data_IF_456375203758
#
_entry.id   IF_456375203758
#
_cell.length_a   1.000
_cell.length_b   1.000
_cell.length_c   1.000
_cell.angle_alpha   90.00
_cell.angle_beta   90.00
_cell.angle_gamma   90.00
#
_symmetry.space_group_name_H-M   'P 1'
#
loop_
_entity.id
_entity.type
_entity.pdbx_description
1 polymer ?
#
# COMPACT_ATOMS: atom_id res chain seq x y z
N UNK A 1 -10.62 1.25 1.57
CA UNK A 1 -10.14 2.70 1.68
C UNK A 1 -10.37 3.57 0.73
N UNK A 2 -8.99 3.74 0.13
CA UNK A 2 -8.58 4.98 -1.14
C UNK A 2 -9.86 4.86 -2.15
N UNK A 3 -9.99 3.85 -3.07
CA UNK A 3 -11.09 3.50 -3.90
C UNK A 3 -12.79 4.12 -3.36
N UNK A 4 -12.68 3.30 -1.95
CA UNK A 4 -14.26 3.83 -1.10
C UNK A 4 -13.74 5.30 -0.88
N UNK A 5 -13.48 5.91 -1.30
CA UNK A 5 -13.07 7.60 -0.43
C UNK A 5 -12.73 7.76 0.84
N UNK A 6 -12.11 7.22 1.39
CA UNK A 6 -11.66 7.28 3.00
C UNK A 6 -10.33 9.00 2.78
N UNK A 7 -10.71 9.94 3.46
CA UNK A 7 -10.47 10.77 3.67
C UNK A 7 -9.55 11.12 5.08
N UNK A 8 -9.67 9.82 6.37
CA UNK A 8 -9.37 10.55 7.89
C UNK A 8 -8.49 10.07 8.07
N UNK A 9 -7.86 10.45 8.90
CA UNK A 9 -6.28 10.04 9.75
C UNK A 9 -6.00 8.83 9.24
N UNK A 10 -4.50 8.33 9.21
CA UNK A 10 -4.05 6.87 9.34
C UNK A 10 -3.18 7.23 10.69
N UNK A 11 -3.81 6.44 11.40
CA UNK A 11 -2.73 5.99 12.49
C UNK A 11 -1.80 4.90 13.18
N UNK A 12 -0.67 5.21 13.60
CA UNK A 12 0.51 4.17 13.40
C UNK A 12 0.13 3.72 15.48
N UNK A 13 0.17 2.85 15.62
CA UNK A 13 -0.33 1.87 16.92
C UNK A 13 1.20 1.24 16.96
N UNK A 14 2.20 1.89 17.29
CA UNK A 14 3.58 1.02 17.56
C UNK A 14 4.01 1.35 19.10
N UNK A 15 4.77 0.47 19.83
CA UNK A 15 5.52 0.60 20.62
C UNK A 15 7.07 0.27 20.68
N UNK A 16 7.85 1.69 20.05
CA UNK A 16 9.13 1.47 19.75
C UNK A 16 9.89 1.29 21.07
N UNK A 17 9.44 1.84 22.20
CA UNK A 17 9.75 2.15 23.64
C UNK A 17 9.70 0.18 24.23
N UNK A 18 8.77 -0.31 23.97
CA UNK A 18 8.63 -1.82 24.17
C UNK A 18 10.07 -2.43 23.56
N UNK A 19 10.54 -1.74 22.57
CA UNK A 19 11.55 -3.07 21.91
C UNK A 19 12.90 -2.39 21.82
N UNK A 20 13.29 -0.67 22.42
CA UNK A 20 14.73 -0.18 22.62
C UNK A 20 14.95 0.79 21.25
N UNK A 21 13.56 0.82 20.34
CA UNK A 21 14.21 1.27 18.99
C UNK A 21 13.74 2.82 19.42
N UNK A 22 14.55 3.57 18.28
CA UNK A 22 14.56 5.14 18.42
C UNK A 22 12.94 5.30 17.67
N UNK A 23 12.13 6.07 18.56
CA UNK A 23 10.76 5.89 17.75
C UNK A 23 10.44 7.09 16.78
N UNK A 24 12.00 7.76 16.86
CA UNK A 24 10.98 8.82 15.77
C UNK A 24 11.79 8.52 14.49
N UNK A 25 13.56 7.85 14.55
CA UNK A 25 13.41 7.19 13.36
C UNK A 25 11.98 5.95 12.87
N UNK A 26 11.65 5.46 13.56
CA UNK A 26 10.79 4.36 13.19
C UNK A 26 9.17 5.00 13.06
N UNK A 27 8.90 6.49 13.22
CA UNK A 27 7.80 7.50 12.83
C UNK A 27 8.32 7.65 11.78
N UNK A 28 9.22 8.07 11.52
CA UNK A 28 9.87 8.28 10.08
C UNK A 28 9.83 7.17 8.65
N UNK A 29 10.07 5.91 9.24
CA UNK A 29 10.13 4.88 8.48
C UNK A 29 8.52 4.33 8.11
N UNK A 30 7.53 4.48 9.15
CA UNK A 30 6.32 4.21 9.24
C UNK A 30 5.57 5.26 7.66
N UNK A 31 6.20 5.96 8.07
CA UNK A 31 5.63 7.42 6.80
C UNK A 31 5.68 7.38 5.90
N UNK A 32 7.08 7.08 5.80
CA UNK A 32 7.53 7.04 4.33
C UNK A 32 7.13 5.43 3.49
N UNK A 33 6.81 4.45 4.53
CA UNK A 33 6.28 3.60 3.83
C UNK A 33 4.75 3.17 3.56
N UNK A 34 3.80 4.09 4.13
CA UNK A 34 2.67 4.39 4.22
C UNK A 34 2.08 5.51 2.98
N UNK A 35 3.24 6.69 3.05
CA UNK A 35 3.44 7.26 1.36
C UNK A 35 3.60 6.16 0.54
N UNK A 36 4.44 5.82 0.47
CA UNK A 36 4.49 4.74 -0.88
C UNK A 36 3.20 3.86 -0.85
N UNK A 37 2.84 2.96 -0.29
CA UNK A 37 2.15 2.51 -0.28
C UNK A 37 0.45 2.93 -0.78
N UNK A 38 0.18 4.09 -0.77
CA UNK A 38 -0.60 5.06 -0.97
C UNK A 38 -0.70 5.73 -2.50
N UNK A 39 0.33 5.70 -2.65
CA UNK A 39 0.97 6.18 -4.39
C UNK A 39 0.87 4.57 -4.96
N UNK A 40 1.02 3.78 -4.65
CA UNK A 40 0.73 2.41 -4.93
C UNK A 40 -0.34 2.13 -5.42
N UNK A 41 -1.32 1.94 -4.19
CA UNK A 41 -2.81 1.51 -3.89
C UNK A 41 -3.92 2.48 -5.51
N UNK A 42 -3.27 4.16 -5.75
CA UNK A 42 -3.35 5.01 -6.52
C UNK A 42 -2.52 4.39 -8.02
N UNK A 43 -2.00 3.79 -7.94
CA UNK A 43 -1.60 3.22 -9.11
C UNK A 43 -2.21 2.21 -9.58
N UNK A 44 -2.58 0.95 -8.49
CA UNK A 44 -3.33 -0.42 -9.05
C UNK A 44 -5.10 0.33 -9.45
N UNK A 45 -5.25 1.51 -8.78
CA UNK A 45 -6.82 1.77 -9.22
C UNK A 45 -6.92 1.95 -10.42
N UNK A 46 -5.99 2.65 -10.96
CA UNK A 46 -5.96 3.39 -12.01
C UNK A 46 -5.15 2.30 -13.11
N UNK A 47 -4.71 1.14 -13.10
CA UNK A 47 -4.52 0.04 -13.72
C UNK A 47 -5.21 -0.55 -15.05
N UNK A 48 -5.65 -0.34 -15.95
CA UNK A 48 -6.27 -1.06 -16.88
C UNK A 48 -6.92 -2.47 -16.86
N UNK A 49 -5.77 -3.08 -16.92
CA UNK A 49 -5.38 -4.60 -17.19
C UNK A 49 -5.34 -5.28 -16.02
N UNK A 50 -5.42 -4.94 -14.80
CA UNK A 50 -5.67 -5.08 -13.68
C UNK A 50 -7.18 -5.12 -13.61
N UNK A 51 -8.06 -3.97 -13.40
CA UNK A 51 -9.35 -3.90 -13.92
C UNK A 51 -10.20 -5.08 -14.97
N UNK A 52 -9.41 -5.22 -16.04
CA UNK A 52 -9.92 -6.51 -17.08
C UNK A 52 -9.46 -7.62 -16.24
N UNK A 53 -8.26 -8.13 -16.20
CA UNK A 53 -8.22 -9.10 -15.05
C UNK A 53 -8.96 -9.97 -13.98
N UNK A 54 -9.43 -8.47 -13.13
CA UNK A 54 -10.77 -8.79 -12.03
C UNK A 54 -11.84 -9.04 -12.82
N UNK A 55 -12.29 -8.24 -13.73
CA UNK A 55 -13.60 -8.57 -14.85
C UNK A 55 -13.76 -9.98 -15.25
N UNK A 56 -12.37 -10.56 -15.66
CA UNK A 56 -12.74 -11.82 -16.20
C UNK A 56 -12.54 -13.03 -15.03
N UNK A 57 -12.37 -12.62 -13.85
CA UNK A 57 -12.09 -13.52 -12.47
C UNK A 57 -10.69 -13.97 -12.70
N UNK A 58 -9.64 -14.16 -13.37
CA UNK A 58 -8.36 -14.15 -13.79
C UNK A 58 -7.56 -13.50 -12.64
N UNK A 59 -7.34 -14.60 -11.68
CA UNK A 59 -6.49 -14.54 -10.54
C UNK A 59 -5.20 -14.54 -10.45
N UNK A 60 -4.40 -14.91 -11.65
CA UNK A 60 -3.30 -15.37 -11.44
C UNK A 60 -2.35 -13.90 -12.28
N UNK A 61 -3.29 -13.43 -13.37
CA UNK A 61 -2.85 -12.48 -13.90
C UNK A 61 -3.20 -11.05 -13.21
N UNK A 62 -4.14 -11.34 -11.96
CA UNK A 62 -4.28 -10.30 -11.23
C UNK A 62 -3.36 -10.17 -9.83
N UNK A 63 -2.94 -11.11 -9.54
CA UNK A 63 -1.63 -11.25 -8.69
C UNK A 63 -0.52 -10.76 -9.38
N UNK A 64 -0.34 -11.18 -10.18
CA UNK A 64 0.77 -10.64 -11.18
C UNK A 64 1.11 -9.26 -11.40
N UNK A 65 -0.21 -8.63 -12.16
CA UNK A 65 0.15 -7.23 -12.20
C UNK A 65 0.25 -6.37 -10.84
N UNK A 66 -0.36 -6.80 -9.15
CA UNK A 66 -0.04 -6.37 -8.34
C UNK A 66 1.62 -6.45 -7.67
N UNK A 67 2.12 -7.98 -8.03
CA UNK A 67 3.26 -8.12 -7.59
C UNK A 67 4.33 -7.19 -8.68
N UNK A 68 3.91 -7.07 -9.76
CA UNK A 68 5.34 -6.29 -10.66
C UNK A 68 5.23 -4.69 -9.97
N UNK A 69 3.92 -4.25 -9.82
CA UNK A 69 3.68 -2.52 -9.35
C UNK A 69 4.25 -2.73 -7.28
N UNK A 70 3.68 -3.54 -6.77
CA UNK A 70 4.53 -3.67 -5.66
C UNK A 70 6.29 -4.16 -5.25
N UNK A 71 6.81 -4.89 -6.04
CA UNK A 71 7.88 -4.76 -5.48
C UNK A 71 8.53 -4.50 -6.99
N UNK A 72 8.28 -3.35 -8.02
CA UNK A 72 8.99 -2.41 -8.98
C UNK A 72 10.13 -1.34 -7.56
N UNK A 73 11.22 -1.35 -8.07
CA UNK A 73 12.12 -0.43 -7.46
C UNK A 73 12.12 1.21 -7.96
#
# INVERSE_FOLDING_TARGET
>A
MQRDGYTGAYYFDTFPDASGLDPVREAETNIATVTRLLKLCKQLDNNPELMSAISKQDAVASQQIVNDIMLAK
#
